data_IF_565705560721
#
_entry.id   IF_565705560721
#
_cell.length_a   1.000
_cell.length_b   1.000
_cell.length_c   1.000
_cell.angle_alpha   90.00
_cell.angle_beta   90.00
_cell.angle_gamma   90.00
#
_symmetry.space_group_name_H-M   'P 1'
#
loop_
_entity.id
_entity.type
_entity.pdbx_description
1 polymer ?
#
# COMPACT_ATOMS: atom_id res chain seq x y z
N UNK A 1 11.65 -2.00 5.95
CA UNK A 1 10.81 -1.86 7.20
C UNK A 1 9.97 -0.67 7.16
N UNK A 2 9.41 -0.49 8.42
CA UNK A 2 8.62 0.71 8.20
C UNK A 2 9.96 2.09 8.96
N UNK A 3 11.17 1.30 9.12
CA UNK A 3 12.38 2.72 9.38
C UNK A 3 12.72 2.93 8.16
N UNK A 4 12.53 2.27 7.51
CA UNK A 4 13.21 2.63 5.51
C UNK A 4 12.44 3.38 5.22
N UNK A 5 11.43 2.92 4.95
CA UNK A 5 9.78 3.23 4.35
C UNK A 5 9.62 5.08 5.08
N UNK A 6 9.86 5.38 6.09
CA UNK A 6 10.01 6.52 6.92
C UNK A 6 11.05 7.70 6.52
N UNK A 7 12.48 6.72 6.37
CA UNK A 7 13.38 7.58 6.02
C UNK A 7 13.33 7.56 4.66
N UNK A 8 12.58 7.08 3.54
CA UNK A 8 12.61 7.16 2.37
C UNK A 8 11.39 8.45 1.56
N UNK A 9 10.83 8.76 2.92
CA UNK A 9 9.70 9.46 2.56
C UNK A 9 9.96 10.85 3.29
N UNK A 10 11.21 11.14 4.02
CA UNK A 10 11.73 12.32 4.78
C UNK A 10 10.75 12.29 5.93
N UNK A 11 10.17 11.35 6.52
CA UNK A 11 9.50 11.63 7.74
C UNK A 11 10.09 11.32 8.91
N UNK A 12 9.83 12.05 10.11
CA UNK A 12 9.96 11.46 11.25
C UNK A 12 10.34 10.22 12.05
N UNK A 13 11.46 9.12 12.76
CA UNK A 13 11.17 8.13 13.20
C UNK A 13 10.99 7.94 14.23
N UNK A 14 9.27 7.68 14.45
CA UNK A 14 9.04 7.42 15.85
C UNK A 14 6.96 6.90 15.44
N UNK A 15 6.90 6.32 16.42
CA UNK A 15 5.52 5.58 16.42
C UNK A 15 4.51 6.28 15.43
N UNK A 16 3.98 7.81 16.00
CA UNK A 16 3.26 8.25 15.40
C UNK A 16 3.15 8.19 13.57
N UNK A 17 4.29 8.57 12.65
CA UNK A 17 4.81 8.16 11.76
C UNK A 17 4.69 6.52 10.97
N UNK A 18 5.02 5.86 12.22
CA UNK A 18 4.70 4.17 11.75
C UNK A 18 3.10 3.92 11.82
N UNK A 19 2.35 4.73 12.29
CA UNK A 19 0.89 4.29 12.41
C UNK A 19 0.36 5.28 11.21
N UNK A 20 0.84 6.12 11.33
CA UNK A 20 0.43 7.08 9.54
C UNK A 20 0.56 6.56 8.26
N UNK A 21 2.02 5.68 8.48
CA UNK A 21 2.38 4.61 7.33
C UNK A 21 1.48 3.12 7.13
N UNK A 22 1.14 2.71 8.41
CA UNK A 22 0.04 2.18 8.39
C UNK A 22 -1.75 2.22 8.11
N UNK A 23 -2.22 3.73 8.45
CA UNK A 23 -3.22 4.19 7.97
C UNK A 23 -3.29 4.38 6.28
N UNK A 24 -1.74 4.64 5.95
CA UNK A 24 -1.69 5.02 4.15
C UNK A 24 -1.75 3.36 3.59
N UNK A 25 -1.20 2.73 4.14
CA UNK A 25 -1.52 1.29 3.21
C UNK A 25 -3.13 0.77 3.83
N UNK A 26 -3.88 1.17 4.95
CA UNK A 26 -5.09 0.88 4.51
C UNK A 26 -5.94 1.12 3.84
N UNK A 27 -5.55 2.65 3.62
CA UNK A 27 -6.19 3.22 2.64
C UNK A 27 -5.48 3.19 1.34
N UNK A 28 -4.99 2.67 0.40
CA UNK A 28 -4.22 1.66 -0.33
C UNK A 28 -4.90 0.80 -0.79
N UNK A 29 -5.18 -0.17 0.51
CA UNK A 29 -6.01 -1.24 0.16
C UNK A 29 -7.73 -1.19 0.25
N UNK A 30 -8.18 -0.22 0.69
CA UNK A 30 -9.36 0.36 0.92
C UNK A 30 -9.86 1.25 -0.84
N UNK A 31 -8.76 1.67 -1.47
CA UNK A 31 -9.22 2.66 -2.63
C UNK A 31 -8.81 1.63 -3.91
N UNK A 32 -10.49 1.65 -4.54
CA UNK A 32 -10.21 1.02 -6.15
C UNK A 32 -9.62 2.63 -7.05
N UNK A 33 -8.93 1.62 -8.06
CA UNK A 33 -8.68 2.44 -9.08
C UNK A 33 -9.34 2.43 -10.10
N UNK A 34 -9.75 3.49 -10.89
CA UNK A 34 -10.77 3.04 -11.88
C UNK A 34 -10.55 3.73 -13.20
N UNK A 35 -10.34 2.50 -14.43
CA UNK A 35 -10.09 2.87 -15.36
C UNK A 35 -11.37 2.58 -16.91
N UNK A 36 -10.97 3.18 -17.72
CA UNK A 36 -11.63 2.74 -19.09
C UNK A 36 -10.87 2.99 -20.29
N UNK A 37 -10.84 1.71 -20.97
CA UNK A 37 -9.91 1.53 -21.97
C UNK A 37 -11.07 1.09 -23.41
N UNK A 38 -10.60 2.37 -24.23
CA UNK A 38 -11.62 2.11 -25.59
C UNK A 38 -11.79 0.75 -26.17
N UNK A 39 -10.11 -0.38 -25.80
CA UNK A 39 -10.13 -2.01 -26.05
C UNK A 39 -11.28 -2.76 -25.20
N UNK A 40 -11.22 -2.01 -24.16
CA UNK A 40 -12.46 -3.10 -22.82
C UNK A 40 -13.58 -2.92 -23.02
N UNK A 41 -14.16 -1.22 -23.27
CA UNK A 41 -15.10 -0.60 -23.84
C UNK A 41 -16.54 -0.69 -22.52
N UNK A 42 -16.10 -0.99 -21.31
CA UNK A 42 -16.26 -1.04 -19.96
C UNK A 42 -15.30 -0.38 -18.63
N UNK A 43 -16.02 -0.30 -17.63
CA UNK A 43 -15.24 1.02 -16.68
C UNK A 43 -14.68 -0.75 -15.56
N UNK A 44 -13.70 -0.78 -15.32
CA UNK A 44 -12.82 -1.22 -14.78
C UNK A 44 -13.02 -1.09 -13.08
N UNK A 45 -12.64 -1.26 -12.29
CA UNK A 45 -12.17 -0.87 -11.04
C UNK A 45 -11.73 -1.57 -10.17
N UNK A 46 -10.58 -1.73 -10.03
CA UNK A 46 -9.62 -2.32 -9.35
C UNK A 46 -9.31 -1.82 -7.83
N UNK A 47 -8.42 -3.38 -6.84
CA UNK A 47 -8.22 -2.52 -6.13
C UNK A 47 -6.35 -2.41 -5.74
N UNK A 48 -5.92 -1.26 -5.59
CA UNK A 48 -4.43 -1.03 -5.64
C UNK A 48 -3.72 -2.02 -4.84
N UNK A 49 -3.58 -2.66 -4.25
CA UNK A 49 -3.33 -3.79 -3.59
C UNK A 49 -4.59 -4.92 -2.88
N UNK A 50 -3.85 -5.85 -3.05
CA UNK A 50 -4.50 -6.87 -2.51
C UNK A 50 -4.74 -7.14 -1.11
N UNK A 51 -3.46 -7.12 -0.42
CA UNK A 51 -3.33 -7.41 1.10
C UNK A 51 -2.19 -6.15 1.65
N UNK A 52 -2.15 -6.07 2.97
CA UNK A 52 -1.17 -5.93 3.36
C UNK A 52 -0.78 -6.04 4.91
N UNK A 53 0.43 -6.83 5.67
CA UNK A 53 0.64 -7.54 6.76
C UNK A 53 1.86 -6.97 7.38
N UNK A 54 1.20 -6.07 8.88
CA UNK A 54 2.72 -5.99 9.55
C UNK A 54 2.91 -6.95 10.37
N UNK A 55 4.12 -7.43 9.99
CA UNK A 55 5.06 -7.98 11.19
C UNK A 55 5.78 -7.38 12.12
N UNK A 56 6.10 -8.08 13.50
CA UNK A 56 6.42 -7.29 14.51
C UNK A 56 6.65 -5.81 14.68
N UNK A 57 5.28 -5.91 14.69
CA UNK A 57 3.85 -4.65 15.27
C UNK A 57 4.55 -3.91 16.46
N UNK A 58 5.44 -2.62 16.93
CA UNK A 58 5.84 -2.22 17.24
C UNK A 58 7.10 -2.30 18.19
N UNK A 59 7.69 -3.18 17.23
CA UNK A 59 9.34 -3.83 17.35
C UNK A 59 10.17 -2.85 16.52
N UNK A 60 11.37 -2.39 17.12
CA UNK A 60 12.05 -2.11 15.93
C UNK A 60 12.27 -2.78 14.35
N UNK A 61 11.86 -4.51 14.55
CA UNK A 61 12.18 -4.55 13.70
C UNK A 61 11.22 -4.63 12.30
N UNK A 62 10.30 -4.09 12.75
CA UNK A 62 8.51 -3.85 12.12
C UNK A 62 8.81 -3.50 10.42
N UNK A 63 8.25 -4.98 9.91
CA UNK A 63 8.04 -4.79 8.89
C UNK A 63 7.04 -4.81 7.92
N UNK A 64 6.25 -4.34 6.93
CA UNK A 64 5.23 -4.55 5.89
C UNK A 64 5.87 -5.43 5.10
N UNK A 65 4.65 -6.17 4.88
CA UNK A 65 4.56 -7.09 3.57
C UNK A 65 2.85 -6.68 2.42
N UNK A 66 3.54 -6.09 1.92
CA UNK A 66 2.26 -6.06 0.66
C UNK A 66 1.91 -6.95 -1.21
N UNK A 67 1.31 -7.57 -0.75
CA UNK A 67 0.73 -8.33 -2.10
C UNK A 67 0.10 -7.04 -3.18
N UNK A 68 0.68 -6.90 -4.02
CA UNK A 68 0.19 -5.79 -5.26
C UNK A 68 -1.41 -7.14 -6.09
N UNK A 69 -2.11 -6.39 -6.02
CA UNK A 69 -3.32 -7.27 -6.98
C UNK A 69 -3.10 -7.82 -8.67
N UNK A 70 -3.14 -8.51 -8.98
CA UNK A 70 -3.03 -8.97 -10.09
C UNK A 70 -3.43 -8.35 -11.51
N UNK A 71 -4.15 -8.07 -11.21
CA UNK A 71 -4.69 -7.09 -12.25
C UNK A 71 -3.78 -5.60 -12.36
N UNK A 72 -3.22 -5.12 -11.17
CA UNK A 72 -2.51 -3.93 -11.01
C UNK A 72 -0.87 -4.24 -11.31
N UNK A 73 -0.59 -5.37 -11.82
CA UNK A 73 0.42 -6.11 -12.24
C UNK A 73 0.51 -6.11 -13.75
N UNK A 74 -0.32 -6.19 -14.51
CA UNK A 74 -0.64 -6.14 -15.73
C UNK A 74 -0.98 -4.60 -15.88
N UNK A 75 -1.28 -3.75 -15.51
CA UNK A 75 -1.43 -2.38 -15.66
C UNK A 75 -0.34 -1.27 -15.74
N UNK A 76 1.21 -1.95 -15.10
CA UNK A 76 1.85 -1.15 -14.68
C UNK A 76 3.05 -1.74 -16.24
#
# INVERSE_FOLDING_TARGET
TFYELCTDLGWAINGRYYDKAEECLTRLQATAMQFSSGRIGRLESVSLIHRFRVLDRGEKTSRCQVEIDEEMVVLL
#
